data_IF_938861298482
#
_entry.id   IF_938861298482
#
_cell.length_a   1.000
_cell.length_b   1.000
_cell.length_c   1.000
_cell.angle_alpha   90.00
_cell.angle_beta   90.00
_cell.angle_gamma   90.00
#
_symmetry.space_group_name_H-M   'P 1'
#
loop_
_entity.id
_entity.type
_entity.pdbx_description
1 polymer ?
#
# COMPACT_ATOMS: atom_id res chain seq x y z
N UNK A 1 -13.99 -15.75 -16.26
CA UNK A 1 -14.53 -14.94 -14.92
C UNK A 1 -13.49 -13.81 -14.75
N UNK A 2 -13.78 -12.80 -14.94
CA UNK A 2 -12.44 -11.62 -14.50
C UNK A 2 -12.33 -11.72 -12.83
N UNK A 3 -10.75 -12.23 -12.85
CA UNK A 3 -10.37 -12.17 -11.80
C UNK A 3 -10.44 -10.64 -10.96
N UNK A 4 -11.63 -10.44 -10.23
CA UNK A 4 -11.76 -9.00 -9.35
C UNK A 4 -10.86 -9.50 -8.43
N UNK A 5 -10.17 -7.96 -8.42
CA UNK A 5 -9.14 -7.72 -7.35
C UNK A 5 -10.09 -8.13 -5.76
N UNK A 6 -9.90 -9.15 -5.09
CA UNK A 6 -10.55 -9.50 -4.22
C UNK A 6 -9.35 -8.39 -3.15
N UNK A 7 -10.50 -7.71 -2.15
CA UNK A 7 -9.91 -6.95 -0.95
C UNK A 7 -10.03 -7.63 0.47
N UNK A 8 -8.57 -7.85 0.79
CA UNK A 8 -8.14 -8.44 1.36
C UNK A 8 -8.42 -8.20 3.05
N UNK A 9 -9.50 -8.80 3.58
CA UNK A 9 -10.09 -7.93 5.02
C UNK A 9 -9.06 -8.35 6.04
N UNK A 10 -8.07 -9.23 5.81
CA UNK A 10 -7.40 -9.76 7.23
C UNK A 10 -6.83 -8.87 7.79
N UNK A 11 -6.73 -8.73 9.16
CA UNK A 11 -6.21 -7.49 10.06
C UNK A 11 -4.35 -8.02 10.04
N UNK A 12 -4.05 -9.18 10.05
CA UNK A 12 -2.93 -10.03 10.08
C UNK A 12 -2.09 -8.72 8.24
N UNK A 13 -3.12 -9.06 7.77
CA UNK A 13 -2.28 -8.94 6.21
C UNK A 13 -2.17 -7.27 5.91
N UNK A 14 -3.00 -6.47 6.46
CA UNK A 14 -3.32 -5.17 6.94
C UNK A 14 -2.36 -4.52 7.92
N UNK A 15 -1.56 -5.48 8.96
CA UNK A 15 -0.22 -5.35 9.63
C UNK A 15 0.73 -5.47 8.81
N UNK A 16 0.68 -6.32 8.16
CA UNK A 16 1.79 -7.32 7.32
C UNK A 16 2.02 -5.55 6.34
N UNK A 17 1.38 -4.98 6.05
CA UNK A 17 1.12 -3.71 4.74
C UNK A 17 2.00 -2.71 5.36
N UNK A 18 1.18 -2.26 6.29
CA UNK A 18 1.86 -0.97 7.51
C UNK A 18 3.24 -1.33 7.64
N UNK A 19 3.34 -2.71 7.94
CA UNK A 19 4.95 -3.04 8.27
C UNK A 19 5.78 -2.52 7.37
N UNK A 20 5.29 -3.46 6.00
CA UNK A 20 5.96 -2.97 4.98
C UNK A 20 6.51 -1.50 4.48
N UNK A 21 5.70 -0.74 4.31
CA UNK A 21 5.21 0.62 4.12
C UNK A 21 6.03 1.58 5.40
N UNK A 22 6.34 0.95 6.60
CA UNK A 22 7.13 1.34 7.40
C UNK A 22 7.99 1.75 7.61
N UNK A 23 9.19 0.82 6.53
CA UNK A 23 10.73 0.56 6.59
C UNK A 23 10.92 1.85 5.41
N UNK A 24 11.42 2.74 6.22
CA UNK A 24 12.31 4.04 6.08
C UNK A 24 13.25 3.94 4.71
N UNK A 25 13.55 2.69 4.90
CA UNK A 25 14.52 2.66 3.85
C UNK A 25 14.33 2.25 2.30
N UNK A 26 12.85 1.94 2.00
CA UNK A 26 12.69 1.45 0.81
C UNK A 26 11.18 2.73 0.33
N UNK A 27 12.07 3.28 -0.58
CA UNK A 27 11.09 3.78 -1.84
C UNK A 27 9.84 2.86 -2.47
N UNK A 28 8.69 3.18 -2.08
CA UNK A 28 7.96 2.66 -2.88
C UNK A 28 7.77 3.64 -4.43
N UNK A 29 7.27 2.59 -5.09
CA UNK A 29 7.57 3.21 -6.98
C UNK A 29 6.07 2.47 -7.20
N UNK A 30 5.23 2.91 -7.73
CA UNK A 30 4.33 2.57 -9.09
C UNK A 30 4.82 2.46 -10.18
N UNK A 31 4.70 1.34 -10.60
CA UNK A 31 4.87 1.18 -11.99
C UNK A 31 3.87 0.78 -12.85
N UNK A 32 4.35 2.09 -14.42
CA UNK A 32 3.54 1.82 -15.47
C UNK A 32 3.92 1.16 -16.37
N UNK A 33 3.01 0.21 -16.49
CA UNK A 33 2.39 -1.05 -17.93
C UNK A 33 2.72 -0.54 -19.53
N UNK A 34 2.46 0.92 -19.73
CA UNK A 34 1.94 1.81 -20.47
C UNK A 34 3.82 2.10 -21.18
N UNK A 35 4.41 2.43 -20.42
CA UNK A 35 5.96 3.47 -20.80
C UNK A 35 6.85 3.07 -19.91
N UNK A 36 6.23 1.66 -19.02
CA UNK A 36 7.29 0.66 -18.25
C UNK A 36 8.10 2.21 -17.07
N UNK A 37 7.47 2.95 -17.04
CA UNK A 37 7.82 3.84 -16.29
C UNK A 37 8.10 3.79 -14.94
N UNK A 38 8.80 4.42 -13.60
CA UNK A 38 8.57 4.16 -12.27
C UNK A 38 8.32 5.64 -11.51
N UNK A 39 7.26 5.52 -11.20
CA UNK A 39 6.82 6.48 -10.44
C UNK A 39 7.26 6.52 -8.92
N UNK A 40 7.68 7.61 -8.42
CA UNK A 40 7.94 7.41 -6.74
C UNK A 40 6.75 7.80 -6.02
N UNK A 41 6.44 6.97 -4.90
CA UNK A 41 5.38 7.67 -4.20
C UNK A 41 5.77 8.64 -3.12
N UNK A 42 5.59 9.57 -3.04
CA UNK A 42 5.77 10.95 -2.37
C UNK A 42 5.28 10.39 -0.67
N UNK A 43 6.59 10.52 0.45
CA UNK A 43 6.55 10.07 1.78
C UNK A 43 5.01 10.41 2.35
N UNK A 44 4.36 11.68 1.87
CA UNK A 44 2.94 12.26 2.57
C UNK A 44 2.04 11.26 2.22
N UNK A 45 1.98 11.10 0.91
CA UNK A 45 0.83 9.95 0.03
C UNK A 45 1.02 8.62 1.45
N UNK A 46 2.27 7.76 1.38
CA UNK A 46 2.54 6.56 2.28
C UNK A 46 2.20 7.07 3.68
N UNK A 47 2.18 8.08 3.87
CA UNK A 47 1.51 8.42 6.00
C UNK A 47 0.42 8.90 5.31
N UNK A 48 -0.60 8.76 4.47
CA UNK A 48 -2.24 8.87 4.37
C UNK A 48 -2.57 7.27 3.92
N UNK A 49 -1.65 6.44 2.87
CA UNK A 49 -2.30 4.77 3.31
C UNK A 49 -1.89 4.00 4.17
N UNK A 50 -0.97 3.90 5.23
CA UNK A 50 -0.97 3.63 6.74
C UNK A 50 -2.15 4.54 7.45
N UNK A 51 -2.32 5.84 7.82
CA UNK A 51 -3.71 6.15 8.68
C UNK A 51 -4.57 5.69 7.89
N UNK A 52 -5.29 5.87 6.68
CA UNK A 52 -6.28 4.82 6.50
C UNK A 52 -6.23 2.86 6.88
N UNK A 53 -5.28 2.26 6.77
CA UNK A 53 -5.50 1.17 7.24
C UNK A 53 -5.10 1.33 8.66
N UNK A 54 -4.83 1.60 9.58
CA UNK A 54 -4.44 1.44 11.14
C UNK A 54 -5.75 2.05 11.82
N UNK A 55 -6.53 3.22 11.42
CA UNK A 55 -8.20 3.08 11.33
C UNK A 55 -9.04 2.14 11.21
N UNK A 56 -8.93 0.76 10.05
CA UNK A 56 -9.67 -0.22 9.96
C UNK A 56 -9.20 -1.08 10.77
N UNK A 57 -8.12 -1.31 11.54
CA UNK A 57 -7.45 -2.14 12.43
C UNK A 57 -8.40 -1.99 14.17
N UNK A 58 -8.89 -0.34 14.04
CA UNK A 58 -9.46 -0.40 15.26
C UNK A 58 -10.55 -0.34 15.59
N UNK A 59 -11.22 -0.26 14.49
CA UNK A 59 -12.77 -0.52 14.18
C UNK A 59 -13.06 -1.92 13.83
#
# INVERSE_FOLDING_TARGET
MKEGNIVIESSEVIKDVINRLNDSNRKIFLFDSFDNSRIAIDDELIGIIINYYRRKIIL
#
